data_IF_461537737737
#
_entry.id   IF_461537737737
#
_cell.length_a   1.000
_cell.length_b   1.000
_cell.length_c   1.000
_cell.angle_alpha   90.00
_cell.angle_beta   90.00
_cell.angle_gamma   90.00
#
_symmetry.space_group_name_H-M   'P 1'
#
loop_
_entity.id
_entity.type
_entity.pdbx_description
1 polymer ?
#
# COMPACT_ATOMS: atom_id res chain seq x y z
N UNK A 1 -16.84 2.32 -18.22
CA UNK A 1 -15.96 3.18 -18.51
C UNK A 1 -14.19 3.22 -17.99
N UNK A 2 -13.51 3.82 -18.47
CA UNK A 2 -12.64 3.98 -18.37
C UNK A 2 -12.23 4.40 -16.80
N UNK A 3 -11.43 3.63 -15.97
CA UNK A 3 -10.83 4.27 -14.39
C UNK A 3 -10.87 5.38 -14.47
N UNK A 4 -10.91 6.49 -13.62
CA UNK A 4 -10.20 8.07 -14.01
C UNK A 4 -8.88 7.81 -12.54
N UNK A 5 -7.82 8.00 -13.25
CA UNK A 5 -6.62 8.25 -12.69
C UNK A 5 -6.48 9.47 -12.26
N UNK A 6 -5.05 9.49 -11.18
CA UNK A 6 -4.42 10.89 -10.66
C UNK A 6 -3.15 10.31 -11.07
N UNK A 7 -2.67 11.51 -12.32
CA UNK A 7 -0.62 11.36 -12.20
C UNK A 7 -0.12 11.78 -10.93
N UNK A 8 1.38 11.42 -10.55
CA UNK A 8 2.11 11.35 -9.66
C UNK A 8 1.33 13.06 -8.94
N UNK A 9 1.82 13.93 -10.32
CA UNK A 9 1.65 14.99 -9.75
C UNK A 9 0.58 16.03 -9.35
N UNK A 10 -0.74 15.60 -9.89
CA UNK A 10 -1.82 15.58 -9.34
C UNK A 10 -2.18 14.97 -8.16
N UNK A 11 -1.98 13.62 -7.78
CA UNK A 11 -2.01 12.90 -6.33
C UNK A 11 -0.85 13.57 -5.39
N UNK A 12 0.10 14.19 -5.44
CA UNK A 12 1.06 14.89 -4.80
C UNK A 12 0.21 16.41 -4.42
N UNK A 13 -0.52 17.32 -5.62
CA UNK A 13 -1.50 18.33 -5.23
C UNK A 13 -2.59 17.91 -4.43
N UNK A 14 -3.28 16.94 -4.44
CA UNK A 14 -4.25 16.52 -3.87
C UNK A 14 -4.30 16.15 -2.10
N UNK A 15 -3.01 15.39 -2.02
CA UNK A 15 -2.53 15.33 -0.43
C UNK A 15 -2.15 16.61 0.00
N UNK A 16 -1.46 17.60 -0.59
CA UNK A 16 -1.52 18.64 -0.19
C UNK A 16 -3.17 19.67 0.33
N UNK A 17 -3.76 19.55 -0.51
CA UNK A 17 -4.72 20.15 -0.27
C UNK A 17 -5.64 19.30 0.43
N UNK A 18 -5.96 18.27 0.89
CA UNK A 18 -6.34 17.68 1.62
C UNK A 18 -5.82 17.70 3.26
N UNK A 19 -4.16 18.16 3.15
CA UNK A 19 -4.19 18.75 4.98
C UNK A 19 -4.03 19.80 4.96
N UNK A 20 -4.29 20.75 3.96
CA UNK A 20 -4.62 22.54 3.83
C UNK A 20 -6.05 22.61 4.15
N UNK A 21 -6.83 22.73 3.00
CA UNK A 21 -8.11 23.18 3.11
C UNK A 21 -9.33 22.24 3.25
N UNK A 22 -8.56 21.15 3.20
CA UNK A 22 -9.39 19.58 3.66
C UNK A 22 -9.28 19.57 5.16
N UNK A 23 -8.32 20.12 5.92
CA UNK A 23 -8.42 19.98 7.25
C UNK A 23 -7.64 18.55 7.96
N UNK A 24 -7.27 18.08 7.15
CA UNK A 24 -6.78 16.52 7.70
C UNK A 24 -5.29 16.85 7.59
N UNK A 25 -4.76 15.50 8.96
CA UNK A 25 -3.86 15.68 9.45
C UNK A 25 -3.10 14.59 8.48
N UNK A 26 -1.59 14.57 8.33
CA UNK A 26 -0.84 13.57 7.57
C UNK A 26 -1.51 12.37 9.09
N UNK A 27 -1.13 11.69 10.28
CA UNK A 27 -1.91 10.91 10.63
C UNK A 27 -2.85 10.37 10.45
N UNK A 28 -4.22 11.14 10.06
CA UNK A 28 -5.84 10.71 10.03
C UNK A 28 -5.27 10.23 8.89
N UNK A 29 -5.28 10.84 7.60
CA UNK A 29 -4.86 10.10 6.29
C UNK A 29 -4.33 8.71 6.27
N UNK A 30 -3.09 8.84 6.56
CA UNK A 30 -1.99 7.44 6.83
C UNK A 30 -3.03 6.58 7.54
N UNK A 31 -3.99 6.87 8.89
CA UNK A 31 -4.52 5.63 9.40
C UNK A 31 -5.49 5.35 8.86
N UNK A 32 -6.30 5.96 8.22
CA UNK A 32 -7.48 5.51 7.10
C UNK A 32 -6.71 4.88 5.90
N UNK A 33 -5.64 5.06 5.25
CA UNK A 33 -4.89 4.24 4.12
C UNK A 33 -4.51 2.81 4.65
N UNK A 34 -3.63 3.16 6.02
CA UNK A 34 -3.48 1.75 6.48
C UNK A 34 -4.26 0.65 7.06
N UNK A 35 -5.55 1.50 7.64
CA UNK A 35 -6.86 0.80 7.43
C UNK A 35 -7.33 -0.22 6.30
N UNK A 36 -7.42 1.06 5.52
CA UNK A 36 -7.95 0.04 3.98
C UNK A 36 -6.67 -0.82 3.27
N UNK A 37 -5.91 -0.87 3.80
CA UNK A 37 -4.87 -2.21 2.89
C UNK A 37 -5.16 -2.82 3.59
N UNK A 38 -5.31 -3.04 5.36
CA UNK A 38 -5.49 -4.14 5.99
C UNK A 38 -7.34 -4.74 5.55
N UNK A 39 -8.11 -4.15 5.66
CA UNK A 39 -8.94 -4.48 4.99
C UNK A 39 -8.61 -5.46 3.74
N UNK A 40 -8.24 -5.26 2.78
CA UNK A 40 -7.85 -5.48 1.88
C UNK A 40 -7.26 -6.48 1.85
N UNK A 41 -6.22 -7.12 2.81
CA UNK A 41 -5.26 -7.72 2.85
C UNK A 41 -6.49 -9.17 3.25
N UNK A 42 -7.32 -8.67 4.42
CA UNK A 42 -8.30 -9.88 5.36
C UNK A 42 -9.29 -10.36 3.73
N UNK A 43 -9.76 -9.46 3.04
CA UNK A 43 -10.36 -10.37 1.87
C UNK A 43 -9.80 -10.91 0.92
N UNK A 44 -8.35 -10.61 0.62
CA UNK A 44 -7.45 -11.41 -0.82
C UNK A 44 -7.38 -12.35 -0.02
N UNK A 45 -6.81 -12.53 1.49
CA UNK A 45 -6.29 -13.83 2.35
C UNK A 45 -7.05 -13.50 3.75
N UNK A 46 -7.92 -14.37 3.52
CA UNK A 46 -9.10 -14.72 5.13
C UNK A 46 -8.22 -15.40 6.09
N UNK A 47 -8.17 -15.28 7.12
CA UNK A 47 -7.37 -15.78 8.59
C UNK A 47 -7.30 -17.32 8.38
N UNK A 48 -8.01 -17.74 7.34
CA UNK A 48 -8.18 -19.66 6.96
C UNK A 48 -6.46 -19.88 6.19
N UNK A 49 -6.41 -18.97 5.56
CA UNK A 49 -5.87 -19.34 4.64
C UNK A 49 -4.08 -19.32 5.20
N UNK A 50 -4.08 -18.76 6.29
CA UNK A 50 -2.57 -18.42 7.15
C UNK A 50 -2.63 -17.19 8.06
N UNK A 51 -2.27 -16.94 8.55
CA UNK A 51 -1.82 -15.71 9.78
C UNK A 51 -0.54 -15.20 9.67
N UNK A 52 0.43 -15.67 9.12
CA UNK A 52 1.49 -14.94 9.17
C UNK A 52 1.80 -13.68 7.81
N UNK A 53 1.89 -12.26 8.51
CA UNK A 53 1.81 -11.65 7.62
C UNK A 53 3.55 -10.79 7.91
N UNK A 54 4.15 -10.85 6.33
CA UNK A 54 5.43 -10.40 6.24
C UNK A 54 5.14 -8.79 5.51
N UNK A 55 5.81 -7.36 6.38
CA UNK A 55 5.23 -6.17 6.04
C UNK A 55 6.62 -5.56 5.71
N UNK A 56 6.79 -5.52 4.36
CA UNK A 56 8.06 -4.84 3.73
C UNK A 56 7.91 -2.90 3.79
N UNK A 57 8.16 -2.46 4.55
CA UNK A 57 8.18 -1.07 4.90
C UNK A 57 9.22 -0.35 4.31
N UNK A 58 8.99 0.77 3.63
CA UNK A 58 10.30 1.70 3.25
C UNK A 58 10.20 3.06 4.10
N UNK A 59 11.18 3.89 3.67
CA UNK A 59 11.21 4.71 4.64
C UNK A 59 10.65 6.11 4.48
N UNK A 60 9.22 5.94 3.62
CA UNK A 60 8.37 6.96 3.43
C UNK A 60 6.82 6.78 4.00
N UNK A 61 6.00 7.87 3.35
CA UNK A 61 4.57 7.76 3.86
C UNK A 61 4.08 6.43 3.17
N UNK A 62 4.36 5.34 2.65
CA UNK A 62 3.94 4.18 2.15
C UNK A 62 4.25 3.36 3.28
N UNK A 63 5.18 3.88 3.29
CA UNK A 63 5.86 2.51 4.76
C UNK A 63 5.69 2.95 6.20
N UNK A 64 4.62 4.18 6.17
CA UNK A 64 4.00 4.79 7.11
C UNK A 64 2.18 3.86 7.06
N UNK A 65 1.92 3.94 5.99
CA UNK A 65 0.90 3.18 5.44
C UNK A 65 0.51 1.28 5.66
N UNK A 66 2.21 0.89 5.77
CA UNK A 66 2.10 -0.38 6.05
C UNK A 66 2.54 -0.56 7.63
N UNK A 67 3.29 0.08 8.06
CA UNK A 67 3.20 0.58 9.73
C UNK A 67 1.72 0.36 10.22
N UNK A 68 0.85 1.16 9.76
CA UNK A 68 -0.39 1.43 10.41
C UNK A 68 -1.19 -0.11 9.79
N UNK A 69 -1.17 -0.69 8.50
CA UNK A 69 -1.46 -1.53 8.18
C UNK A 69 -1.13 -3.51 9.08
N UNK A 70 -0.30 -3.01 9.55
CA UNK A 70 0.20 -3.99 10.59
C UNK A 70 -0.14 -4.33 11.92
N UNK A 71 -0.44 -3.26 12.27
CA UNK A 71 -1.09 -2.52 13.79
C UNK A 71 -2.44 -3.90 13.31
N UNK A 72 -3.30 -2.37 12.76
CA UNK A 72 -4.56 -3.40 11.73
C UNK A 72 -4.64 -4.70 11.74
N UNK A 73 -3.82 -5.49 11.40
CA UNK A 73 -4.01 -6.91 10.64
C UNK A 73 -3.36 -7.72 12.22
N UNK A 74 -2.90 -6.41 13.17
CA UNK A 74 -2.80 -7.84 14.40
C UNK A 74 -3.98 -7.62 15.17
N UNK A 75 -5.11 -6.30 15.05
CA UNK A 75 -6.31 -6.47 15.35
C UNK A 75 -6.85 -7.41 15.00
N UNK A 76 -6.91 -7.76 13.47
CA UNK A 76 -7.61 -8.83 12.74
C UNK A 76 -7.82 -9.84 13.41
N UNK A 77 -6.36 -10.31 13.80
CA UNK A 77 -5.72 -11.70 14.54
C UNK A 77 -5.14 -12.47 13.28
N UNK A 78 -4.24 -11.53 12.89
CA UNK A 78 -2.80 -12.11 12.22
C UNK A 78 -1.92 -12.23 12.95
N UNK A 79 -0.84 -12.64 12.58
CA UNK A 79 0.77 -12.58 13.33
C UNK A 79 1.28 -11.69 12.20
N UNK A 80 1.79 -10.17 12.27
CA UNK A 80 2.59 -9.42 11.30
C UNK A 80 3.50 -9.49 12.17
N UNK A 81 4.46 -9.87 10.78
CA UNK A 81 6.25 -9.18 11.17
C UNK A 81 6.75 -8.15 10.21
N UNK A 82 7.35 -7.32 10.61
CA UNK A 82 7.73 -6.21 9.61
C UNK A 82 9.19 -5.77 9.18
N UNK A 83 9.82 -6.02 8.54
CA UNK A 83 11.00 -5.56 8.00
C UNK A 83 11.11 -4.06 7.47
N UNK A 84 11.82 -3.28 8.42
CA UNK A 84 11.77 -2.17 8.27
C UNK A 84 12.94 -1.26 7.95
N UNK A 85 14.20 -1.86 7.35
CA UNK A 85 15.37 -1.42 7.65
C UNK A 85 16.00 0.09 7.32
N UNK A 86 15.02 0.85 6.52
CA UNK A 86 15.69 2.16 6.80
C UNK A 86 14.34 3.05 7.41
N UNK A 87 14.61 3.29 8.87
CA UNK A 87 13.89 4.10 9.56
C UNK A 87 14.50 5.32 10.14
N UNK A 88 13.55 6.63 9.29
CA UNK A 88 14.16 8.17 9.13
C UNK A 88 13.19 8.69 10.62
N UNK A 89 13.87 9.93 10.61
CA UNK A 89 14.01 10.24 12.63
C UNK A 89 12.44 10.87 12.28
N UNK A 90 11.70 10.82 11.25
CA UNK A 90 10.30 11.56 11.53
C UNK A 90 9.49 10.86 13.18
N UNK A 91 9.06 11.71 13.36
CA UNK A 91 8.37 11.46 14.60
C UNK A 91 7.32 10.99 14.53
N UNK A 92 6.35 10.91 13.49
CA UNK A 92 5.27 10.31 12.88
C UNK A 92 5.58 8.28 13.17
N UNK A 93 6.55 8.42 12.20
CA UNK A 93 7.11 6.84 11.58
C UNK A 93 7.81 5.96 13.59
N UNK A 94 7.67 7.11 14.17
CA UNK A 94 8.60 6.57 15.27
C UNK A 94 7.50 6.55 16.45
N UNK A 95 6.43 7.51 16.54
CA UNK A 95 5.47 6.91 17.06
C UNK A 95 4.56 5.43 16.63
N UNK A 96 4.36 5.42 15.21
CA UNK A 96 3.91 4.08 14.47
C UNK A 96 4.80 2.52 15.03
N UNK A 97 6.23 2.89 14.74
CA UNK A 97 6.83 1.91 15.17
C UNK A 97 6.84 1.32 16.59
N UNK A 98 6.81 2.35 17.44
CA UNK A 98 6.45 2.20 19.20
C UNK A 98 5.03 1.40 19.33
N UNK A 99 3.87 1.76 18.45
CA UNK A 99 2.40 1.03 18.58
C UNK A 99 2.84 -0.24 18.22
N UNK A 100 3.75 -0.49 17.03
CA UNK A 100 4.23 -2.06 16.73
C UNK A 100 4.39 -2.80 17.86
N UNK A 101 5.31 -2.28 18.51
CA UNK A 101 6.03 -2.95 19.77
C UNK A 101 5.45 -2.98 21.21
N UNK A 102 4.23 -2.07 21.45
CA UNK A 102 3.65 -2.21 22.40
C UNK A 102 2.47 -3.24 22.32
N UNK A 103 2.26 -3.70 20.65
CA UNK A 103 1.50 -5.26 20.54
C UNK A 103 2.11 -5.95 20.16
N UNK A 104 3.44 -6.34 20.64
CA UNK A 104 4.72 -7.35 20.53
C UNK A 104 4.68 -7.67 19.04
N UNK A 105 4.77 -6.85 17.74
CA UNK A 105 4.93 -6.70 16.33
C UNK A 105 6.20 -7.45 16.31
N UNK A 106 6.80 -8.55 15.86
CA UNK A 106 8.46 -8.44 15.56
C UNK A 106 8.91 -7.53 14.29
N UNK A 107 10.00 -6.79 14.61
CA UNK A 107 10.30 -6.27 13.84
C UNK A 107 11.63 -7.46 13.38
N UNK A 108 11.82 -7.58 12.14
CA UNK A 108 12.79 -8.43 11.49
C UNK A 108 13.64 -7.69 10.60
N UNK A 109 15.14 -8.19 10.69
CA UNK A 109 16.43 -7.87 9.32
C UNK A 109 16.69 -8.30 8.91
N UNK A 110 16.57 -9.53 8.36
CA UNK A 110 16.43 -10.47 7.18
C UNK A 110 15.20 -10.52 6.64
N UNK A 111 15.00 -10.10 5.66
CA UNK A 111 13.80 -10.52 4.53
C UNK A 111 13.65 -11.74 4.08
N UNK A 112 14.93 -12.08 2.96
CA UNK A 112 14.55 -13.73 2.83
C UNK A 112 14.12 -14.65 3.69
N UNK A 113 14.73 -14.80 5.27
CA UNK A 113 14.92 -15.12 6.00
C UNK A 113 12.92 -15.35 6.95
N UNK A 114 12.89 -14.65 7.00
CA UNK A 114 11.05 -14.14 7.65
C UNK A 114 10.62 -14.67 6.54
N UNK A 115 10.01 -14.44 4.94
CA UNK A 115 10.14 -15.04 4.26
C UNK A 115 9.55 -16.12 3.79
N UNK A 116 10.36 -17.10 4.92
CA UNK A 116 10.18 -18.99 4.29
C UNK A 116 8.89 -19.07 5.77
N UNK A 117 8.95 -18.22 6.44
CA UNK A 117 7.81 -18.43 7.46
C UNK A 117 6.73 -17.52 7.05
N UNK A 118 6.19 -16.83 6.01
CA UNK A 118 5.17 -16.17 5.96
C UNK A 118 3.83 -16.89 5.12
N UNK A 119 2.78 -16.06 5.01
CA UNK A 119 1.84 -16.67 4.32
C UNK A 119 1.32 -15.87 3.24
N UNK A 120 1.61 -13.84 3.51
CA UNK A 120 1.04 -13.32 2.61
C UNK A 120 1.99 -11.86 3.16
N UNK A 121 2.20 -11.34 1.47
CA UNK A 121 3.20 -10.31 1.91
C UNK A 121 2.56 -8.87 1.36
N UNK A 122 2.55 -7.58 2.27
CA UNK A 122 2.57 -6.21 1.86
C UNK A 122 3.59 -6.03 1.68
N UNK A 123 3.81 -5.24 0.39
CA UNK A 123 4.51 -4.21 -0.22
C UNK A 123 4.13 -2.97 0.11
N UNK A 124 4.50 -2.64 0.96
CA UNK A 124 4.39 -0.87 1.56
C UNK A 124 5.89 -0.16 1.60
N UNK A 125 7.30 -0.70 0.40
CA UNK A 125 8.18 -0.04 0.05
C UNK A 125 7.97 1.73 -0.21
N UNK A 126 7.66 1.25 -1.75
CA UNK A 126 7.66 2.57 -2.35
C UNK A 126 6.17 3.02 -3.15
N UNK A 127 5.70 3.81 -2.33
CA UNK A 127 4.00 4.69 -2.98
C UNK A 127 4.33 5.71 -4.61
N UNK A 128 3.48 6.68 -4.60
CA UNK A 128 3.11 7.44 -6.24
C UNK A 128 4.40 8.24 -5.93
N UNK A 129 5.02 8.71 -4.76
CA UNK A 129 5.64 10.07 -4.53
C UNK A 129 7.46 9.36 -5.01
N UNK A 130 7.53 8.31 -5.29
CA UNK A 130 9.04 7.57 -5.07
C UNK A 130 9.09 7.90 -6.81
N UNK A 131 10.73 8.74 -7.05
CA UNK A 131 11.46 8.74 -8.19
C UNK A 131 12.93 7.82 -8.46
N UNK A 132 13.19 7.78 -8.96
CA UNK A 132 14.48 7.53 -9.51
C UNK A 132 14.74 6.24 -9.32
N UNK A 133 16.18 5.36 -8.87
CA UNK A 133 16.98 4.44 -9.05
C UNK A 133 16.35 3.90 -7.43
N UNK A 134 16.09 2.41 -7.95
CA UNK A 134 15.97 1.93 -6.28
C UNK A 134 17.02 1.08 -6.10
N UNK A 135 17.66 1.37 -4.43
CA UNK A 135 18.63 1.43 -4.15
C UNK A 135 18.60 0.53 -2.46
N UNK A 136 19.46 -0.15 -2.49
CA UNK A 136 20.30 -1.01 -1.70
C UNK A 136 19.01 -0.40 -0.02
N UNK A 137 18.66 -1.24 0.93
CA UNK A 137 18.98 -2.53 0.54
C UNK A 137 17.34 -3.32 -0.35
N UNK A 138 16.73 -2.35 -0.95
CA UNK A 138 15.24 -2.79 -1.42
C UNK A 138 15.93 -3.59 -2.99
N UNK A 139 16.46 -3.63 -3.60
CA UNK A 139 16.48 -4.58 -4.67
C UNK A 139 16.39 -5.97 -4.31
N UNK A 140 17.22 -6.50 -3.11
CA UNK A 140 17.36 -7.79 -3.09
C UNK A 140 15.65 -8.40 -2.32
N UNK A 141 14.96 -7.27 -1.81
CA UNK A 141 13.57 -7.37 -1.50
C UNK A 141 12.41 -7.42 -2.78
N UNK A 142 12.48 -6.41 -3.35
CA UNK A 142 11.79 -6.43 -4.62
C UNK A 142 11.71 -7.96 -5.55
N UNK A 143 13.25 -8.26 -5.37
CA UNK A 143 13.59 -9.35 -6.24
C UNK A 143 12.97 -10.34 -5.19
N UNK A 144 13.41 -11.01 -4.22
CA UNK A 144 12.70 -12.18 -3.42
C UNK A 144 10.91 -12.22 -3.38
N UNK A 145 10.12 -10.53 -3.59
CA UNK A 145 8.51 -10.61 -4.05
C UNK A 145 8.58 -11.02 -5.39
N UNK A 146 9.20 -10.82 -6.18
CA UNK A 146 9.07 -11.37 -7.58
C UNK A 146 8.70 -13.16 -7.84
N UNK A 147 10.00 -13.81 -7.21
CA UNK A 147 10.40 -14.54 -7.10
C UNK A 147 9.70 -15.95 -6.38
N UNK A 148 8.95 -15.28 -5.31
CA UNK A 148 8.23 -16.36 -4.25
C UNK A 148 6.60 -16.20 -5.16
N UNK A 149 6.09 -17.33 -4.55
CA UNK A 149 4.79 -18.10 -4.98
C UNK A 149 3.94 -17.57 -4.32
N UNK A 150 3.72 -16.52 -3.14
CA UNK A 150 2.91 -16.32 -2.33
C UNK A 150 2.25 -14.76 -3.00
N UNK A 151 1.36 -14.77 -2.31
CA UNK A 151 0.68 -13.68 -2.80
C UNK A 151 1.02 -12.23 -2.13
N UNK A 152 1.31 -11.59 -3.14
CA UNK A 152 1.82 -9.95 -2.15
C UNK A 152 0.64 -8.60 -3.03
N UNK A 153 0.78 -8.37 -1.79
CA UNK A 153 -0.21 -7.13 -1.81
C UNK A 153 0.55 -5.59 -1.92
N UNK A 154 0.61 -5.49 -2.78
CA UNK A 154 0.89 -3.78 -3.00
C UNK A 154 0.28 -2.71 -2.65
N UNK A 155 0.83 -1.94 -1.19
CA UNK A 155 0.11 -0.31 -1.27
C UNK A 155 0.44 0.51 -2.17
N UNK A 156 -0.46 1.33 -2.43
CA UNK A 156 -0.64 2.85 -3.72
C UNK A 156 -0.15 2.61 -4.81
N UNK A 157 1.31 1.46 -5.09
CA UNK A 157 1.86 1.82 -6.26
C UNK A 157 2.74 0.21 -6.02
N UNK A 158 3.06 -0.86 -7.25
CA UNK A 158 4.04 -1.72 -7.11
C UNK A 158 5.04 -1.45 -6.86
N UNK A 159 6.14 -1.40 -5.72
CA UNK A 159 7.12 -0.92 -5.49
C UNK A 159 8.09 -0.98 -7.04
N UNK A 160 9.05 -0.15 -7.05
CA UNK A 160 9.55 0.41 -8.40
C UNK A 160 9.35 0.38 -9.94
N UNK A 161 7.54 0.33 -9.87
CA UNK A 161 6.97 0.66 -10.94
C UNK A 161 6.81 2.03 -10.88
N UNK A 162 7.37 2.88 -12.20
CA UNK A 162 6.71 4.23 -12.91
C UNK A 162 5.31 4.15 -12.67
N UNK A 163 5.26 5.59 -11.79
CA UNK A 163 3.57 5.98 -11.89
C UNK A 163 3.00 6.07 -13.11
N UNK A 164 3.29 6.57 -14.03
CA UNK A 164 2.66 7.02 -15.35
C UNK A 164 2.82 5.30 -16.38
N UNK A 165 4.07 4.72 -16.20
CA UNK A 165 4.20 3.97 -17.22
C UNK A 165 4.55 2.48 -16.88
N UNK A 166 4.09 2.02 -15.49
CA UNK A 166 4.30 0.91 -14.78
C UNK A 166 5.42 0.23 -14.84
N UNK A 167 5.82 -1.50 -14.92
CA UNK A 167 6.77 -1.74 -14.36
C UNK A 167 8.17 -1.19 -15.34
N UNK A 168 9.51 -1.57 -14.60
CA UNK A 168 10.68 -0.97 -15.51
C UNK A 168 10.58 -2.04 -16.72
N UNK A 169 11.30 -1.83 -18.09
CA UNK A 169 11.80 -2.87 -18.55
C UNK A 169 12.21 -3.55 -19.05
N UNK A 170 13.81 -3.33 -17.63
CA UNK A 170 14.99 -4.08 -17.67
C UNK A 170 15.14 -3.47 -16.16
N UNK A 171 15.88 -5.10 -15.40
CA UNK A 171 16.02 -4.44 -14.05
C UNK A 171 15.22 -4.77 -12.95
N UNK A 172 15.74 -4.09 -11.58
CA UNK A 172 15.07 -4.40 -10.78
C UNK A 172 13.63 -4.21 -10.80
N UNK A 173 12.74 -4.95 -10.74
CA UNK A 173 11.49 -4.54 -10.45
C UNK A 173 10.64 -5.21 -11.79
N UNK A 174 10.99 -5.29 -12.99
CA UNK A 174 10.80 -5.55 -13.94
C UNK A 174 10.24 -6.74 -14.20
N UNK A 175 10.27 -7.85 -13.08
CA UNK A 175 9.49 -9.38 -13.28
C UNK A 175 8.97 -9.35 -12.21
N UNK A 176 8.63 -7.55 -11.23
CA UNK A 176 8.14 -7.54 -10.23
C UNK A 176 6.45 -7.21 -10.29
N UNK A 177 5.30 -8.10 -10.18
CA UNK A 177 4.12 -8.35 -11.04
C UNK A 177 2.99 -8.93 -9.50
N UNK A 178 2.85 -7.85 -8.51
CA UNK A 178 2.36 -8.17 -7.24
C UNK A 178 0.47 -9.01 -7.66
N UNK A 179 0.25 -9.54 -6.98
CA UNK A 179 -1.48 -10.09 -7.31
C UNK A 179 -2.77 -9.39 -6.91
N UNK A 180 -2.35 -8.29 -5.71
CA UNK A 180 -2.90 -7.84 -5.19
C UNK A 180 -2.55 -6.07 -5.38
N UNK A 181 -3.44 -5.24 -5.52
CA UNK A 181 -2.82 -3.78 -6.04
C UNK A 181 -3.72 -3.05 -4.72
N UNK A 182 -3.45 -2.10 -3.72
CA UNK A 182 -4.74 -1.13 -3.40
C UNK A 182 -3.99 -0.16 -3.77
N UNK A 183 -4.82 1.09 -4.58
CA UNK A 183 -4.95 2.56 -4.72
C UNK A 183 -5.25 3.17 -3.60
N UNK A 184 -4.56 4.13 -3.20
CA UNK A 184 -5.40 5.05 -2.17
C UNK A 184 -5.28 6.31 -2.61
N UNK A 185 -6.44 6.26 -2.34
CA UNK A 185 -7.34 7.85 -2.66
C UNK A 185 -7.83 7.34 -4.11
N UNK A 186 -7.03 7.69 -4.49
CA UNK A 186 -7.29 7.21 -6.24
C UNK A 186 -6.45 6.20 -6.73
N UNK A 187 -6.81 5.56 -8.09
CA UNK A 187 -6.05 5.12 -8.86
C UNK A 187 -4.72 5.89 -9.78
N UNK A 188 -3.61 5.39 -10.04
CA UNK A 188 -2.78 6.36 -10.71
C UNK A 188 -2.50 5.17 -11.81
N UNK A 189 -1.74 6.38 -12.94
CA UNK A 189 -2.00 6.20 -14.30
C UNK A 189 -1.42 4.16 -14.38
N UNK A 190 -0.15 3.67 -13.74
CA UNK A 190 0.04 2.74 -13.68
C UNK A 190 -0.56 1.95 -13.42
N UNK A 191 -1.67 1.83 -13.57
CA UNK A 191 -3.08 0.63 -13.26
C UNK A 191 -3.55 -0.01 -14.78
N UNK A 192 -2.83 0.71 -15.70
CA UNK A 192 -3.36 0.44 -16.75
C UNK A 192 -2.16 -1.16 -17.23
N UNK A 193 -1.56 -1.22 -16.50
CA UNK A 193 0.02 -2.20 -17.16
C UNK A 193 -0.63 -3.57 -15.67
N UNK A 194 -1.38 -3.33 -14.43
CA UNK A 194 -1.96 -4.17 -13.23
C UNK A 194 -2.98 -5.10 -14.15
N UNK A 195 -2.96 -6.15 -13.94
CA UNK A 195 -3.46 -7.72 -13.82
C UNK A 195 -4.14 -8.30 -12.78
N UNK A 196 -3.39 -8.31 -11.80
CA UNK A 196 -4.45 -8.43 -10.69
C UNK A 196 -6.30 -8.53 -9.96
N UNK A 197 -5.99 -8.17 -8.28
CA UNK A 197 -7.05 -7.99 -8.06
C UNK A 197 -6.66 -6.52 -7.48
N UNK A 198 -7.78 -5.51 -7.72
CA UNK A 198 -7.48 -3.90 -7.71
C UNK A 198 -8.56 -3.74 -6.80
N UNK A 199 -8.10 -3.20 -5.98
CA UNK A 199 -8.61 -2.44 -4.72
C UNK A 199 -8.67 -0.81 -4.70
N UNK A 200 -9.45 0.16 -4.24
CA UNK A 200 -9.22 1.42 -3.65
C UNK A 200 -9.86 1.11 -2.57
N UNK A 201 -8.41 2.28 -1.77
CA UNK A 201 -8.81 2.68 -0.16
C UNK A 201 -8.45 4.55 -0.01
N UNK A 202 -8.72 4.25 0.93
CA UNK A 202 -9.02 6.01 1.13
C UNK A 202 -10.28 6.74 1.07
N UNK A 203 -11.15 6.25 2.02
CA UNK A 203 -12.62 6.64 2.06
C UNK A 203 -12.76 7.82 3.30
N UNK A 204 -12.27 8.61 2.30
CA UNK A 204 -12.34 9.87 3.45
C UNK A 204 -12.33 11.43 2.13
N UNK A 205 -12.16 11.51 0.86
CA UNK A 205 -12.69 12.28 0.18
C UNK A 205 -13.54 12.99 -0.07
N UNK A 206 -14.21 14.48 -0.13
CA UNK A 206 -15.21 15.01 -0.57
C UNK A 206 -15.40 14.93 -1.71
N UNK A 207 -17.08 14.82 -2.15
CA UNK A 207 -17.02 14.69 -3.51
C UNK A 207 -16.63 15.87 -4.26
N UNK A 208 -16.61 16.90 -3.58
CA UNK A 208 -16.24 18.51 -4.11
C UNK A 208 -14.90 18.26 -4.18
N UNK A 209 -13.87 17.84 -3.62
CA UNK A 209 -12.34 17.56 -4.17
C UNK A 209 -12.39 16.72 -4.95
N UNK A 210 -13.18 15.68 -5.13
CA UNK A 210 -12.99 14.67 -6.14
C UNK A 210 -13.42 15.30 -7.44
N UNK A 211 -14.30 15.80 -7.55
CA UNK A 211 -14.97 16.66 -8.44
C UNK A 211 -13.38 17.01 -9.14
N UNK A 212 -13.07 18.76 -8.52
CA UNK A 212 -12.05 19.34 -8.47
C UNK A 212 -10.88 19.00 -9.53
N UNK A 213 -10.15 17.46 -8.84
CA UNK A 213 -9.34 16.74 -9.30
C UNK A 213 -9.36 15.78 -10.64
N UNK A 214 -10.96 15.72 -10.95
CA UNK A 214 -11.55 15.22 -12.37
C UNK A 214 -11.67 13.56 -11.89
N UNK A 215 -11.77 12.86 -10.58
CA UNK A 215 -11.82 11.58 -10.24
C UNK A 215 -13.14 11.18 -9.58
N UNK A 216 -14.03 9.88 -10.17
CA UNK A 216 -14.61 9.20 -9.44
C UNK A 216 -14.69 8.87 -7.67
N UNK A 217 -15.36 9.18 -6.70
CA UNK A 217 -14.82 8.40 -5.82
C UNK A 217 -15.86 7.02 -5.85
N UNK A 218 -15.26 5.87 -5.78
CA UNK A 218 -15.96 4.72 -5.65
C UNK A 218 -17.18 4.76 -4.35
N UNK A 219 -18.12 4.08 -4.90
CA UNK A 219 -19.28 3.64 -4.07
C UNK A 219 -18.77 2.56 -2.68
N UNK A 220 -18.28 2.77 -1.48
CA UNK A 220 -18.31 1.97 -0.55
C UNK A 220 -19.27 1.30 0.30
N UNK A 221 -19.26 -0.03 0.51
CA UNK A 221 -20.18 -0.32 0.87
C UNK A 221 -20.23 -0.42 2.92
N UNK A 222 -21.10 0.37 3.45
CA UNK A 222 -21.52 -0.17 4.85
C UNK A 222 -19.86 0.16 5.53
N UNK A 223 -19.38 -0.36 6.36
CA UNK A 223 -18.11 0.10 6.99
C UNK A 223 -17.45 -0.23 6.27
N UNK A 224 -16.86 -0.69 4.52
CA UNK A 224 -15.36 -0.87 4.52
C UNK A 224 -14.64 0.60 3.74
N UNK A 225 -13.56 0.18 3.99
CA UNK A 225 -12.46 1.13 3.68
C UNK A 225 -12.01 0.25 2.67
N UNK A 226 -12.11 -0.47 1.84
CA UNK A 226 -11.74 -0.51 0.65
C UNK A 226 -13.15 -1.36 -0.23
N UNK A 227 -12.65 -1.17 -1.96
CA UNK A 227 -13.67 -1.59 -2.71
C UNK A 227 -12.78 -2.02 -3.85
N UNK A 228 -13.31 -3.54 -4.38
CA UNK A 228 -12.50 -4.05 -5.42
C UNK A 228 -13.00 -3.74 -6.74
N UNK A 229 -12.05 -3.14 -7.50
CA UNK A 229 -12.21 -2.48 -9.26
C UNK A 229 -11.94 -3.58 -10.00
N UNK A 230 -12.20 -3.62 -11.00
CA UNK A 230 -12.09 -4.35 -12.69
C UNK A 230 -12.60 -3.84 -13.74
N UNK A 231 -12.12 -4.65 -14.76
CA UNK A 231 -11.76 -4.05 -16.08
C UNK A 231 -12.97 -3.56 -16.88
N UNK A 232 -14.58 -3.84 -15.90
CA UNK A 232 -15.84 -2.85 -16.74
C UNK A 232 -16.46 -2.37 -14.89
N UNK A 233 -15.36 -2.09 -14.39
CA UNK A 233 -15.82 -0.58 -13.23
C UNK A 233 -15.85 -1.39 -11.69
N UNK A 234 -16.55 -1.24 -10.64
CA UNK A 234 -16.66 -1.57 -9.65
C UNK A 234 -17.32 -3.14 -9.34
N UNK A 235 -16.67 -3.86 -8.57
CA UNK A 235 -17.11 -5.38 -8.79
C UNK A 235 -17.52 -4.81 -7.05
N UNK A 236 -18.82 -5.13 -6.85
CA UNK A 236 -19.47 -5.29 -5.63
C UNK A 236 -18.92 -6.34 -4.97
#
# INVERSE_FOLDING_TARGET
MALKTLSAKAAAALDKELMSTGAFSIDQLMELAGLSVSQAVYRVHPIEKGKRVLVAVGPGNNGGDGLVAARHLRHYGYQPSVYYPKRPKNDLYQRLAKQLEDLNIPFVDDFPTALQSTDHIVDAIFGFSFSGEVREPFPAVIQAMSETKLTVTSVDAPSSWDIEDGPPKSGVGSDFHPSVLVSLTAPKPLVKHFRGRHFVGGRFVAPEIARKYDFEVPEYEGIDQVVEIGPGGQKL
#
